data_IF_624408657757
#
_entry.id   IF_624408657757
#
_cell.length_a   1.000
_cell.length_b   1.000
_cell.length_c   1.000
_cell.angle_alpha   90.00
_cell.angle_beta   90.00
_cell.angle_gamma   90.00
#
_symmetry.space_group_name_H-M   'P 1'
#
loop_
_entity.id
_entity.type
_entity.pdbx_description
1 polymer ?
#
# COMPACT_ATOMS: atom_id res chain seq x y z
N UNK A 1 -34.92 -3.19 62.07
CA UNK A 1 -34.79 -3.03 60.70
C UNK A 1 -33.70 -2.55 60.34
N UNK A 2 -32.74 -3.76 59.86
CA UNK A 2 -31.41 -3.20 59.23
C UNK A 2 -31.11 -4.13 57.98
N UNK A 3 -31.07 -4.43 57.15
CA UNK A 3 -30.63 -5.03 55.82
C UNK A 3 -29.39 -5.41 56.09
N UNK A 4 -28.42 -6.52 56.15
CA UNK A 4 -27.30 -6.35 55.73
C UNK A 4 -27.19 -7.53 54.34
N UNK A 5 -26.06 -6.59 53.56
CA UNK A 5 -26.08 -7.42 52.12
C UNK A 5 -24.28 -7.79 52.53
N UNK A 6 -24.47 -9.19 52.05
CA UNK A 6 -23.41 -10.44 52.23
C UNK A 6 -22.97 -10.62 50.83
N UNK A 7 -21.81 -10.14 50.54
CA UNK A 7 -20.88 -10.02 49.48
C UNK A 7 -20.01 -11.20 48.93
N UNK A 8 -20.43 -12.26 48.78
CA UNK A 8 -19.35 -13.63 48.96
C UNK A 8 -18.42 -13.69 47.84
N UNK A 9 -17.31 -13.51 48.36
CA UNK A 9 -16.05 -13.32 47.26
C UNK A 9 -15.95 -14.43 46.92
N UNK A 10 -15.66 -15.32 45.38
CA UNK A 10 -15.33 -16.79 44.98
C UNK A 10 -13.73 -16.34 44.94
N UNK A 11 -12.89 -17.45 45.65
CA UNK A 11 -11.47 -17.58 44.76
C UNK A 11 -11.50 -18.37 44.35
N UNK A 12 -11.14 -18.53 43.22
CA UNK A 12 -10.28 -19.70 42.31
C UNK A 12 -9.01 -19.57 42.68
N UNK A 13 -8.80 -20.87 42.96
CA UNK A 13 -7.05 -20.98 42.84
C UNK A 13 -6.62 -21.82 41.93
N UNK A 14 -5.56 -21.10 40.96
CA UNK A 14 -5.00 -21.69 39.81
C UNK A 14 -4.03 -22.09 40.12
N UNK A 15 -4.05 -23.81 40.04
CA UNK A 15 -2.52 -24.64 40.28
C UNK A 15 -1.82 -24.71 38.89
N UNK A 16 -0.59 -24.14 38.75
CA UNK A 16 0.61 -24.42 37.36
C UNK A 16 0.56 -25.75 37.77
N UNK A 17 0.01 -26.72 36.89
CA UNK A 17 0.97 -27.62 36.50
C UNK A 17 1.71 -27.47 35.32
N UNK A 18 3.25 -27.31 35.81
CA UNK A 18 4.57 -27.17 34.74
C UNK A 18 4.80 -28.77 33.98
N UNK A 19 4.14 -29.06 32.93
CA UNK A 19 4.52 -30.03 32.24
C UNK A 19 5.65 -29.55 31.10
N UNK A 20 6.72 -30.08 31.23
CA UNK A 20 7.87 -30.05 30.13
C UNK A 20 7.62 -30.92 29.10
N UNK A 21 7.12 -30.32 27.75
CA UNK A 21 7.17 -30.56 26.38
C UNK A 21 8.64 -30.73 25.60
N UNK A 22 9.05 -32.40 25.81
CA UNK A 22 9.63 -32.90 25.03
C UNK A 22 9.36 -32.87 23.24
N UNK A 23 10.83 -31.77 22.50
CA UNK A 23 10.12 -32.52 21.50
C UNK A 23 9.60 -32.75 20.56
N UNK A 24 8.59 -33.09 20.05
CA UNK A 24 8.14 -33.79 18.93
C UNK A 24 7.57 -32.80 17.65
N UNK A 25 8.08 -32.53 16.63
CA UNK A 25 7.62 -32.40 15.20
C UNK A 25 6.59 -32.83 14.91
N UNK A 26 4.91 -32.10 15.17
CA UNK A 26 4.26 -32.51 14.50
C UNK A 26 3.72 -31.67 13.25
N UNK A 27 3.86 -32.82 12.47
CA UNK A 27 3.01 -31.95 11.06
C UNK A 27 1.79 -31.92 11.25
N UNK A 28 1.55 -30.38 10.96
CA UNK A 28 0.85 -29.84 10.15
C UNK A 28 -0.59 -29.15 10.73
N UNK A 29 -0.90 -29.29 12.58
CA UNK A 29 -2.03 -28.43 12.89
C UNK A 29 -2.08 -26.77 12.37
N UNK A 30 -2.86 -26.80 10.91
CA UNK A 30 -2.68 -25.46 10.41
C UNK A 30 -3.36 -24.62 12.22
N UNK A 31 -2.40 -23.29 12.32
CA UNK A 31 -3.46 -22.16 13.19
C UNK A 31 -4.40 -21.56 12.51
N UNK A 32 -5.35 -21.96 12.93
CA UNK A 32 -6.58 -20.93 12.77
C UNK A 32 -6.88 -19.15 12.43
N UNK A 33 -5.34 -19.07 12.89
CA UNK A 33 -4.80 -18.06 12.57
C UNK A 33 -3.60 -17.89 11.24
N UNK A 34 -4.02 -18.56 9.98
CA UNK A 34 -3.27 -18.33 9.16
C UNK A 34 -3.90 -18.52 7.99
N UNK A 35 -3.83 -17.30 6.96
CA UNK A 35 -4.48 -17.35 5.54
C UNK A 35 -4.88 -18.74 4.91
N UNK A 36 -5.44 -19.96 5.13
CA UNK A 36 -5.58 -20.84 3.92
C UNK A 36 -4.51 -22.15 4.50
N UNK A 37 -4.60 -23.22 4.32
CA UNK A 37 -5.34 -23.58 3.40
C UNK A 37 -6.91 -23.81 3.44
N UNK A 38 -7.62 -23.41 2.18
CA UNK A 38 -9.27 -23.68 2.83
C UNK A 38 -9.60 -24.97 1.83
N UNK A 39 -10.39 -25.51 2.21
CA UNK A 39 -11.19 -26.53 2.01
C UNK A 39 -12.11 -26.38 0.62
N UNK A 40 -11.56 -27.34 -0.72
CA UNK A 40 -12.92 -27.28 -1.71
C UNK A 40 -14.00 -27.15 -1.08
N UNK A 41 -15.10 -25.88 -1.62
CA UNK A 41 -16.49 -26.16 -0.80
C UNK A 41 -17.58 -26.29 -1.97
N UNK A 42 -16.86 -26.19 -3.68
CA UNK A 42 -17.69 -26.01 -4.60
C UNK A 42 -18.74 -27.17 -4.94
N UNK A 43 -19.48 -27.22 -4.82
CA UNK A 43 -20.47 -28.40 -5.41
C UNK A 43 -20.03 -29.32 -6.78
N UNK A 44 -20.07 -30.92 -6.77
CA UNK A 44 -19.57 -31.18 -8.09
C UNK A 44 -18.17 -31.34 -8.32
N UNK A 45 -17.40 -30.89 -7.77
CA UNK A 45 -15.90 -30.64 -7.91
C UNK A 45 -15.18 -32.37 -7.80
N UNK A 46 -14.93 -32.49 -8.87
CA UNK A 46 -14.23 -34.19 -9.03
C UNK A 46 -12.57 -34.14 -9.14
N UNK A 47 -11.85 -33.01 -8.81
CA UNK A 47 -10.16 -33.05 -9.37
C UNK A 47 -10.00 -33.01 -7.78
N UNK A 48 -8.38 -32.82 -8.02
CA UNK A 48 -7.65 -33.13 -7.25
C UNK A 48 -7.12 -31.93 -5.93
N UNK A 49 -7.85 -30.75 -6.26
CA UNK A 49 -8.19 -29.94 -5.41
C UNK A 49 -8.15 -29.59 -3.73
N UNK A 50 -7.41 -30.01 -3.52
CA UNK A 50 -7.42 -29.63 -1.53
C UNK A 50 -7.09 -28.33 -1.27
N UNK A 51 -6.97 -27.75 -1.68
CA UNK A 51 -6.63 -26.07 -1.19
C UNK A 51 -7.41 -24.89 -2.13
N UNK A 52 -8.78 -23.84 -2.06
CA UNK A 52 -8.91 -23.19 -2.70
C UNK A 52 -8.51 -21.64 -2.68
N UNK A 53 -7.19 -21.77 -2.26
CA UNK A 53 -6.71 -20.26 -2.07
C UNK A 53 -5.92 -19.43 -3.28
N UNK A 54 -6.58 -18.54 -4.45
CA UNK A 54 -5.67 -18.51 -4.99
C UNK A 54 -5.78 -16.48 -5.44
N UNK A 55 -4.39 -16.15 -5.33
CA UNK A 55 -3.90 -14.61 -5.29
C UNK A 55 -2.55 -14.57 -5.98
N UNK A 56 -1.83 -15.39 -6.46
CA UNK A 56 -0.68 -15.83 -6.93
C UNK A 56 -0.73 -14.81 -7.96
N UNK A 57 -1.80 -14.37 -8.66
CA UNK A 57 -1.50 -13.41 -9.80
C UNK A 57 -1.10 -12.08 -9.10
N UNK A 58 -1.93 -11.57 -8.10
CA UNK A 58 -1.68 -10.30 -6.91
C UNK A 58 -0.26 -10.26 -6.84
N UNK A 59 0.53 -11.30 -6.29
CA UNK A 59 1.61 -11.31 -5.61
C UNK A 59 2.74 -10.83 -6.41
N UNK A 60 2.52 -11.88 -7.59
CA UNK A 60 3.57 -11.06 -8.99
C UNK A 60 3.50 -10.39 -9.58
N UNK A 61 2.15 -8.94 -9.37
CA UNK A 61 2.12 -7.71 -9.62
C UNK A 61 2.89 -7.19 -8.45
N UNK A 62 2.96 -7.41 -7.44
CA UNK A 62 3.59 -6.84 -6.34
C UNK A 62 5.48 -7.09 -6.77
N UNK A 63 5.63 -8.21 -7.04
CA UNK A 63 6.81 -8.76 -7.32
C UNK A 63 7.86 -7.96 -8.80
N UNK A 64 6.43 -7.61 -9.55
CA UNK A 64 6.32 -7.06 -10.75
C UNK A 64 6.97 -5.08 -10.12
N UNK A 65 5.93 -4.29 -9.29
CA UNK A 65 6.38 -3.72 -8.85
C UNK A 65 7.18 -2.65 -8.11
N UNK A 66 7.93 -4.16 -7.50
CA UNK A 66 9.06 -3.98 -7.11
C UNK A 66 10.21 -3.96 -7.62
N UNK A 67 10.04 -4.95 -8.85
CA UNK A 67 11.35 -4.79 -9.69
C UNK A 67 11.39 -3.71 -10.69
N UNK A 68 10.12 -2.80 -11.46
CA UNK A 68 9.96 -1.52 -11.49
C UNK A 68 10.96 -0.81 -10.85
N UNK A 69 10.41 -0.33 -9.76
CA UNK A 69 10.60 0.33 -8.74
C UNK A 69 12.37 0.21 -8.74
N UNK A 70 13.42 -0.98 -9.10
CA UNK A 70 14.39 -1.35 -9.09
C UNK A 70 15.76 -0.68 -10.30
N UNK A 71 14.33 -1.05 -11.43
CA UNK A 71 14.93 -0.95 -12.68
C UNK A 71 14.72 0.83 -12.89
N UNK A 72 13.95 1.25 -12.23
CA UNK A 72 13.85 2.78 -12.10
C UNK A 72 14.97 3.79 -11.67
N UNK A 73 15.93 2.75 -11.29
CA UNK A 73 17.12 3.66 -10.63
C UNK A 73 18.33 3.72 -11.89
N UNK A 74 18.05 2.38 -12.78
CA UNK A 74 19.20 2.52 -13.98
C UNK A 74 18.49 3.50 -14.86
N UNK A 75 17.75 4.10 -15.17
CA UNK A 75 16.87 4.83 -16.15
C UNK A 75 16.86 4.00 -17.56
N UNK A 76 16.18 3.19 -17.36
CA UNK A 76 16.06 2.33 -18.85
C UNK A 76 14.37 2.26 -18.98
N UNK A 77 14.11 2.76 -19.67
CA UNK A 77 12.31 2.72 -20.33
C UNK A 77 11.70 1.42 -20.44
N UNK A 78 12.48 0.58 -21.08
CA UNK A 78 12.40 -0.89 -22.06
C UNK A 78 12.06 -1.84 -20.73
N UNK A 79 12.64 -1.38 -19.90
CA UNK A 79 12.82 -2.51 -18.55
C UNK A 79 11.96 -2.23 -17.56
N UNK A 80 11.57 -0.50 -17.14
CA UNK A 80 10.43 -0.55 -16.57
C UNK A 80 9.09 -0.86 -17.17
N UNK A 81 9.65 -1.15 -18.57
CA UNK A 81 8.11 -1.00 -19.32
C UNK A 81 7.71 -2.63 -19.27
N UNK A 82 8.87 -3.17 -19.57
CA UNK A 82 8.91 -4.96 -19.56
C UNK A 82 8.09 -5.07 -18.09
N UNK A 83 8.26 -4.67 -16.71
CA UNK A 83 7.40 -5.03 -15.53
C UNK A 83 5.73 -4.31 -15.82
N UNK A 84 5.64 -3.05 -16.24
CA UNK A 84 4.65 -2.44 -16.19
C UNK A 84 3.65 -3.62 -17.23
N UNK A 85 3.78 -3.37 -18.37
CA UNK A 85 3.13 -4.58 -19.49
C UNK A 85 3.03 -5.48 -19.47
N UNK A 86 4.09 -6.12 -18.65
CA UNK A 86 4.58 -8.09 -18.51
C UNK A 86 4.91 -7.95 -20.13
N UNK A 87 6.05 -8.72 -20.05
CA UNK A 87 6.91 -9.64 -20.85
C UNK A 87 6.42 -10.96 -21.25
N UNK A 88 6.60 -11.41 -22.43
CA UNK A 88 6.69 -13.22 -22.92
C UNK A 88 8.03 -13.60 -22.29
N UNK A 89 7.61 -14.73 -21.64
CA UNK A 89 8.68 -15.25 -21.31
C UNK A 89 9.16 -15.25 -19.68
N UNK A 90 10.54 -15.19 -19.49
CA UNK A 90 10.96 -15.38 -18.50
C UNK A 90 11.41 -14.17 -17.61
N UNK A 91 10.91 -13.16 -17.00
CA UNK A 91 11.12 -12.13 -16.47
C UNK A 91 12.11 -12.16 -15.02
N UNK A 92 13.14 -12.04 -14.83
CA UNK A 92 14.05 -12.00 -14.02
C UNK A 92 13.27 -11.14 -12.47
N UNK A 93 13.00 -11.46 -11.63
CA UNK A 93 12.81 -10.68 -10.23
C UNK A 93 14.22 -10.17 -9.63
N UNK A 94 13.76 -8.55 -10.07
CA UNK A 94 14.90 -7.73 -9.47
C UNK A 94 14.96 -7.53 -7.70
N UNK A 95 13.55 -7.11 -7.39
CA UNK A 95 13.26 -6.97 -5.90
C UNK A 95 11.50 -7.72 -5.49
N UNK A 96 11.83 -8.36 -4.63
CA UNK A 96 12.44 -8.86 -3.75
C UNK A 96 13.62 -9.84 -4.08
N UNK A 97 15.05 -9.72 -4.01
CA UNK A 97 16.12 -10.33 -4.52
C UNK A 97 16.38 -11.59 -3.06
N UNK A 98 17.23 -12.60 -2.98
CA UNK A 98 17.59 -13.26 -2.39
C UNK A 98 18.58 -12.26 -1.94
N UNK A 99 19.45 -12.45 0.00
CA UNK A 99 20.48 -11.91 0.15
C UNK A 99 20.81 -12.56 1.36
N UNK A 100 22.31 -12.09 1.69
CA UNK A 100 22.84 -12.93 3.18
C UNK A 100 21.99 -13.52 4.16
N UNK A 101 21.96 -14.23 4.64
CA UNK A 101 20.52 -14.71 5.84
C UNK A 101 19.20 -14.61 5.24
N UNK A 102 18.84 -14.21 4.29
CA UNK A 102 17.30 -14.23 4.17
C UNK A 102 17.24 -14.71 2.14
N UNK A 103 17.41 -16.24 2.09
CA UNK A 103 17.25 -16.78 1.13
C UNK A 103 15.74 -16.72 0.06
N UNK A 104 15.47 -16.29 -0.67
CA UNK A 104 14.02 -16.12 -1.79
C UNK A 104 13.83 -17.40 -2.90
N UNK A 105 12.50 -18.22 -2.65
CA UNK A 105 12.55 -19.43 -3.41
C UNK A 105 12.45 -18.76 -5.07
N UNK A 106 11.77 -18.09 -5.37
CA UNK A 106 11.81 -17.46 -6.73
C UNK A 106 12.22 -16.22 -7.30
N UNK A 107 13.27 -16.92 -8.11
CA UNK A 107 14.08 -15.77 -9.27
C UNK A 107 13.49 -15.43 -10.82
N UNK A 108 12.15 -16.26 -10.94
CA UNK A 108 11.54 -15.65 -12.28
C UNK A 108 9.81 -15.16 -11.57
N UNK A 109 9.28 -14.37 -12.50
CA UNK A 109 8.18 -13.85 -12.05
C UNK A 109 6.83 -14.53 -12.53
N UNK A 110 7.37 -15.51 -13.60
CA UNK A 110 6.59 -16.74 -14.21
C UNK A 110 6.63 -18.02 -13.45
N UNK A 111 7.38 -18.25 -12.51
CA UNK A 111 7.41 -19.03 -11.07
C UNK A 111 6.14 -18.92 -10.09
N UNK A 112 5.64 -17.74 -10.12
CA UNK A 112 4.54 -17.12 -9.41
C UNK A 112 3.53 -16.96 -10.08
N UNK A 113 3.30 -16.22 -11.28
CA UNK A 113 2.32 -15.95 -11.83
C UNK A 113 2.76 -15.53 -13.10
N UNK A 114 2.26 -15.08 -14.88
CA UNK A 114 2.69 -14.51 -15.38
C UNK A 114 1.48 -13.23 -15.95
N UNK A 115 1.17 -12.33 -14.64
CA UNK A 115 0.30 -10.96 -15.22
C UNK A 115 0.74 -9.75 -15.88
N UNK A 116 -0.26 -9.11 -15.21
CA UNK A 116 0.87 -7.56 -15.94
C UNK A 116 0.12 -6.53 -15.06
N UNK A 117 0.94 -4.96 -14.82
CA UNK A 117 0.31 -4.15 -13.96
C UNK A 117 -0.81 -2.90 -14.67
N UNK A 118 -0.40 -3.02 -15.97
CA UNK A 118 -1.22 -2.03 -16.61
C UNK A 118 -2.53 -2.35 -16.69
N UNK A 119 -3.00 -3.54 -17.30
CA UNK A 119 -4.61 -4.03 -17.00
C UNK A 119 -4.89 -3.62 -16.14
N UNK A 120 -4.42 -3.56 -15.08
CA UNK A 120 -5.29 -3.27 -13.58
C UNK A 120 -5.26 -2.18 -13.05
N UNK A 121 -4.40 -1.36 -13.73
CA UNK A 121 -4.22 0.34 -13.18
C UNK A 121 -5.59 0.87 -13.26
N UNK A 122 -5.98 2.00 -12.47
CA UNK A 122 -6.92 2.56 -12.16
C UNK A 122 -7.09 3.39 -13.82
N UNK A 123 -8.26 3.71 -14.48
CA UNK A 123 -8.33 3.92 -15.80
C UNK A 123 -8.58 6.11 -15.72
N UNK A 124 -9.27 6.06 -14.27
CA UNK A 124 -10.11 7.25 -14.49
C UNK A 124 -8.59 8.55 -14.50
N UNK A 125 -9.01 9.95 -14.63
CA UNK A 125 -8.13 10.87 -15.08
C UNK A 125 -7.69 11.44 -13.10
N UNK A 126 -6.35 11.74 -13.26
CA UNK A 126 -5.47 12.53 -12.54
C UNK A 126 -5.56 13.75 -11.93
N UNK A 127 -6.02 14.52 -11.74
CA UNK A 127 -6.17 15.61 -11.21
C UNK A 127 -4.95 16.28 -10.45
N UNK A 128 -4.61 15.70 -9.54
CA UNK A 128 -3.14 15.71 -8.97
C UNK A 128 -1.86 15.67 -9.84
N UNK A 129 -1.79 15.82 -11.38
CA UNK A 129 -0.81 15.45 -12.16
C UNK A 129 -1.42 16.86 -13.24
N UNK A 130 -0.62 17.54 -14.12
CA UNK A 130 -0.75 18.63 -15.03
C UNK A 130 -1.34 17.84 -16.17
N UNK A 131 -2.31 18.06 -17.23
CA UNK A 131 -2.37 18.18 -18.19
C UNK A 131 -3.99 17.29 -18.23
N UNK A 132 -4.34 16.80 -17.38
CA UNK A 132 -5.48 16.05 -16.91
C UNK A 132 -5.41 14.29 -17.65
N UNK A 133 -4.13 13.98 -17.24
CA UNK A 133 -3.86 12.63 -17.65
C UNK A 133 -4.07 11.29 -16.94
N UNK A 134 -4.69 10.50 -17.78
CA UNK A 134 -4.82 8.93 -16.90
C UNK A 134 -3.82 8.20 -16.24
N UNK A 135 -4.42 7.88 -15.70
CA UNK A 135 -3.02 7.15 -14.60
C UNK A 135 -2.29 6.34 -15.20
N UNK A 136 -2.38 5.25 -16.35
CA UNK A 136 -1.67 4.56 -17.22
C UNK A 136 -0.43 6.33 -18.05
N UNK A 137 -1.49 6.96 -18.17
CA UNK A 137 -0.55 7.64 -18.83
C UNK A 137 0.87 8.67 -18.07
N UNK A 138 0.17 9.15 -16.67
CA UNK A 138 1.10 9.61 -15.58
C UNK A 138 2.08 8.60 -15.26
N UNK A 139 2.23 7.37 -16.05
CA UNK A 139 2.87 6.59 -15.16
C UNK A 139 4.05 5.97 -16.63
N UNK A 140 2.89 6.14 -17.62
CA UNK A 140 4.05 6.24 -18.72
C UNK A 140 5.40 7.16 -19.03
N UNK A 141 4.61 8.74 -18.65
CA UNK A 141 5.29 9.75 -18.43
C UNK A 141 6.47 9.97 -17.73
N UNK A 142 6.00 9.04 -16.59
CA UNK A 142 7.25 9.09 -15.11
C UNK A 142 8.33 8.26 -15.78
N UNK A 143 8.08 7.48 -16.23
CA UNK A 143 9.04 6.43 -17.19
C UNK A 143 9.77 6.72 -18.24
N UNK A 144 9.12 7.66 -18.49
CA UNK A 144 9.64 8.62 -19.55
C UNK A 144 10.99 9.38 -19.63
N UNK A 145 10.41 10.19 -18.84
CA UNK A 145 11.14 11.39 -18.00
C UNK A 145 12.37 10.31 -16.84
N UNK A 146 12.07 9.35 -16.03
CA UNK A 146 12.87 8.81 -15.88
C UNK A 146 14.61 8.08 -16.46
N UNK A 147 13.63 7.58 -17.83
CA UNK A 147 15.08 7.24 -18.64
C UNK A 147 15.99 8.35 -18.64
N UNK A 148 15.16 9.40 -19.01
CA UNK A 148 16.20 10.89 -19.16
C UNK A 148 16.90 10.88 -17.99
N UNK A 149 16.42 11.11 -16.97
CA UNK A 149 16.83 11.06 -15.29
C UNK A 149 16.68 10.45 -14.33
N UNK A 150 16.71 9.63 -13.67
CA UNK A 150 15.98 9.27 -12.52
C UNK A 150 15.76 9.40 -11.42
N UNK A 151 16.49 10.40 -10.90
CA UNK A 151 16.52 11.49 -10.18
C UNK A 151 16.45 13.12 -10.71
N UNK A 152 15.90 13.70 -11.67
CA UNK A 152 15.83 14.94 -12.16
C UNK A 152 16.00 16.62 -10.63
N UNK A 153 17.20 16.78 -10.36
CA UNK A 153 17.58 17.71 -9.69
C UNK A 153 17.56 19.16 -9.97
N UNK A 154 17.21 19.24 -11.61
CA UNK A 154 16.78 20.66 -11.89
C UNK A 154 15.13 20.69 -11.91
N UNK A 155 14.34 19.70 -11.43
CA UNK A 155 13.24 19.85 -11.17
C UNK A 155 12.49 19.38 -9.66
N UNK A 156 13.76 18.49 -8.94
CA UNK A 156 13.33 17.93 -7.66
C UNK A 156 12.64 17.14 -8.04
N UNK A 157 12.52 16.07 -8.76
CA UNK A 157 11.78 15.01 -8.75
C UNK A 157 12.53 13.55 -8.71
N UNK A 158 12.07 12.81 -7.91
CA UNK A 158 12.90 11.16 -7.82
C UNK A 158 11.22 10.33 -8.52
N UNK A 159 11.73 10.05 -9.75
CA UNK A 159 10.85 9.19 -10.44
C UNK A 159 10.58 7.61 -9.66
N UNK A 160 11.17 7.24 -9.31
CA UNK A 160 11.54 5.96 -8.52
C UNK A 160 10.60 5.86 -7.37
N UNK A 161 10.57 7.53 -6.43
CA UNK A 161 9.54 7.18 -5.60
C UNK A 161 7.96 7.81 -5.88
N UNK A 162 8.06 8.62 -7.01
CA UNK A 162 6.66 8.74 -7.50
C UNK A 162 6.26 7.50 -7.85
N UNK A 163 7.17 6.88 -9.07
CA UNK A 163 6.12 5.42 -9.90
C UNK A 163 5.72 4.40 -8.51
N UNK A 164 6.79 4.05 -7.58
CA UNK A 164 6.44 3.40 -6.66
C UNK A 164 5.29 3.86 -5.44
N UNK A 165 5.36 4.89 -5.29
CA UNK A 165 3.74 5.04 -4.17
C UNK A 165 2.82 5.07 -5.38
N UNK A 166 2.49 5.70 -6.26
CA UNK A 166 1.51 6.08 -7.06
C UNK A 166 0.52 4.62 -7.65
N UNK A 167 1.58 3.98 -7.77
CA UNK A 167 1.34 2.36 -8.53
C UNK A 167 1.00 1.80 -7.29
N UNK A 168 1.17 1.59 -6.30
CA UNK A 168 0.54 1.06 -5.07
C UNK A 168 -0.37 1.27 -4.58
N UNK A 169 -1.32 2.31 -5.02
CA UNK A 169 -2.84 3.13 -5.19
C UNK A 169 -3.37 2.50 -6.24
N UNK A 170 -2.67 3.00 -7.24
CA UNK A 170 -3.39 2.84 -8.82
C UNK A 170 -3.57 1.25 -9.41
N UNK A 171 -2.88 1.02 -8.90
CA UNK A 171 -3.05 -0.86 -9.10
C UNK A 171 -3.53 -1.48 -7.63
N UNK A 172 -2.93 -1.32 -6.39
CA UNK A 172 -3.40 -2.67 -5.78
C UNK A 172 -4.33 -2.22 -4.34
N UNK A 173 -4.40 -0.82 -4.00
CA UNK A 173 -5.73 0.01 -3.51
C UNK A 173 -6.53 -0.40 -4.33
N UNK A 174 -6.71 0.21 -5.43
CA UNK A 174 -7.50 0.46 -6.50
C UNK A 174 -8.67 -0.78 -6.82
N UNK A 175 -8.12 -1.78 -7.11
CA UNK A 175 -8.50 -3.03 -7.55
C UNK A 175 -9.16 -3.25 -6.51
N UNK A 176 -8.25 -3.83 -5.04
CA UNK A 176 -8.87 -4.04 -4.11
C UNK A 176 -10.28 -3.72 -3.59
N UNK A 177 -10.44 -2.59 -3.16
CA UNK A 177 -11.62 -1.95 -2.36
C UNK A 177 -12.25 -0.98 -3.58
N UNK A 178 -11.92 -1.07 -5.03
CA UNK A 178 -12.88 -0.90 -5.91
C UNK A 178 -13.62 -1.77 -6.28
N UNK A 179 -13.01 -2.88 -7.47
CA UNK A 179 -13.48 -3.84 -7.98
C UNK A 179 -13.41 -5.16 -7.41
N UNK A 180 -12.49 -5.67 -6.26
CA UNK A 180 -12.46 -6.95 -5.81
C UNK A 180 -13.44 -6.86 -4.55
N UNK A 181 -13.33 -6.01 -3.40
CA UNK A 181 -14.29 -5.70 -2.44
C UNK A 181 -15.78 -4.83 -2.68
N UNK A 182 -16.06 -4.62 -3.64
CA UNK A 182 -17.25 -3.22 -4.16
C UNK A 182 -18.45 -4.44 -4.70
N UNK A 183 -17.65 -4.29 -6.51
CA UNK A 183 -18.52 -4.73 -7.60
C UNK A 183 -18.75 -6.01 -7.61
N UNK A 184 -17.61 -6.97 -7.05
CA UNK A 184 -17.36 -8.48 -7.23
C UNK A 184 -18.19 -8.84 -5.56
N UNK A 185 -18.45 -7.68 -4.93
CA UNK A 185 -19.31 -8.63 -3.40
C UNK A 185 -21.05 -8.69 -3.78
N UNK A 186 -21.32 -8.10 -4.88
CA UNK A 186 -22.53 -8.19 -5.22
C UNK A 186 -23.74 -9.33 -4.88
N UNK A 187 -24.71 -10.22 -4.52
CA UNK A 187 -25.09 -11.18 -4.48
C UNK A 187 -24.99 -11.94 -5.90
N UNK A 188 -25.07 -11.48 -7.00
CA UNK A 188 -25.44 -12.44 -8.58
C UNK A 188 -23.58 -12.35 -8.43
N UNK A 189 -22.91 -11.32 -8.87
CA UNK A 189 -21.46 -11.07 -9.19
C UNK A 189 -20.70 -12.29 -8.35
N UNK A 190 -20.03 -12.99 -9.52
CA UNK A 190 -19.05 -14.03 -8.97
C UNK A 190 -19.81 -14.70 -7.91
N UNK A 191 -20.79 -15.48 -7.78
CA UNK A 191 -21.77 -16.28 -6.50
C UNK A 191 -20.80 -17.40 -6.18
N UNK A 192 -20.92 -17.68 -4.97
CA UNK A 192 -20.16 -18.57 -3.94
C UNK A 192 -20.92 -19.54 -4.40
N UNK A 193 -22.22 -20.20 -5.29
CA UNK A 193 -22.30 -21.72 -5.57
C UNK A 193 -22.17 -22.04 -7.42
N UNK A 194 -21.26 -21.18 -7.76
CA UNK A 194 -20.87 -21.48 -9.02
C UNK A 194 -19.00 -21.54 -8.98
N UNK A 195 -18.09 -22.19 -9.99
CA UNK A 195 -17.04 -22.30 -10.04
C UNK A 195 -16.72 -20.65 -10.65
N UNK A 196 -15.62 -20.26 -10.40
CA UNK A 196 -14.40 -18.66 -10.80
C UNK A 196 -14.97 -18.74 -12.50
N UNK A 197 -14.06 -19.96 -12.90
CA UNK A 197 -13.80 -20.59 -14.18
C UNK A 197 -14.34 -21.82 -14.16
N UNK A 198 -14.31 -22.21 -15.36
CA UNK A 198 -14.50 -24.26 -15.91
C UNK A 198 -13.01 -24.55 -14.95
N UNK A 199 -13.23 -25.97 -14.60
CA UNK A 199 -12.19 -26.33 -13.82
C UNK A 199 -12.14 -25.85 -13.11
N UNK A 200 -11.99 -24.60 -12.29
CA UNK A 200 -11.59 -24.05 -10.95
C UNK A 200 -12.16 -24.80 -9.97
N UNK A 201 -11.62 -25.18 -8.95
CA UNK A 201 -12.07 -25.51 -7.38
C UNK A 201 -12.91 -24.52 -6.23
N UNK A 202 -12.19 -23.36 -6.44
CA UNK A 202 -12.83 -22.12 -5.87
C UNK A 202 -13.71 -21.72 -6.64
N UNK A 203 -15.09 -21.55 -5.76
CA UNK A 203 -16.20 -20.56 -6.07
C UNK A 203 -15.87 -18.95 -6.69
N UNK A 204 -16.62 -18.17 -7.20
CA UNK A 204 -16.43 -17.03 -7.60
C UNK A 204 -16.15 -15.67 -6.75
N UNK A 205 -16.95 -16.63 -5.33
CA UNK A 205 -16.64 -15.46 -4.11
C UNK A 205 -15.32 -15.52 -3.39
N UNK A 206 -15.10 -17.16 -3.41
CA UNK A 206 -13.90 -17.18 -2.44
C UNK A 206 -12.60 -16.73 -3.90
N UNK A 207 -12.56 -16.82 -4.77
CA UNK A 207 -11.32 -16.02 -5.45
C UNK A 207 -11.72 -14.50 -5.70
N UNK A 208 -12.79 -14.04 -5.63
CA UNK A 208 -12.93 -12.54 -5.18
C UNK A 208 -12.00 -12.13 -4.65
N UNK A 209 -12.31 -12.59 -3.15
CA UNK A 209 -12.07 -12.45 -1.82
C UNK A 209 -10.14 -12.70 -1.69
N UNK A 210 -9.80 -13.83 -2.23
CA UNK A 210 -8.58 -14.37 -1.89
C UNK A 210 -7.88 -13.10 -3.42
N UNK A 211 -8.64 -12.48 -4.32
CA UNK A 211 -8.14 -11.48 -5.09
C UNK A 211 -7.13 -10.10 -4.50
N UNK A 212 -8.55 -9.70 -3.26
CA UNK A 212 -8.45 -8.70 -2.68
C UNK A 212 -7.04 -9.02 -1.75
N UNK A 213 -7.62 -9.92 -1.05
CA UNK A 213 -6.43 -10.25 -0.15
C UNK A 213 -4.67 -10.01 -0.58
N UNK A 214 -4.71 -10.65 -1.72
CA UNK A 214 -3.11 -10.47 -2.28
C UNK A 214 -2.70 -9.05 -2.31
N UNK A 215 -3.73 -8.53 -2.96
CA UNK A 215 -3.60 -7.25 -3.49
C UNK A 215 -2.77 -6.78 -1.91
N UNK A 216 -3.39 -6.67 -0.92
CA UNK A 216 -2.65 -6.12 0.47
C UNK A 216 -1.53 -6.28 0.61
N UNK A 217 -1.27 -7.56 0.24
CA UNK A 217 0.14 -7.88 0.07
C UNK A 217 0.72 -8.08 1.73
N UNK A 218 -0.10 -9.05 2.34
CA UNK A 218 0.90 -9.85 3.65
C UNK A 218 1.41 -11.23 3.43
N UNK A 219 1.55 -11.27 4.46
CA UNK A 219 2.45 -13.11 4.26
C UNK A 219 1.16 -13.57 5.28
N UNK A 220 0.63 -14.85 4.80
CA UNK A 220 -0.64 -16.14 4.54
C UNK A 220 -0.37 -16.09 6.39
N UNK A 221 0.64 -15.74 7.02
CA UNK A 221 1.18 -16.41 8.43
C UNK A 221 0.82 -15.29 9.71
N UNK A 222 0.77 -13.78 8.43
CA UNK A 222 0.99 -12.25 9.31
C UNK A 222 0.26 -12.32 10.26
N UNK A 223 -1.09 -13.05 10.50
CA UNK A 223 -1.28 -12.95 12.24
C UNK A 223 -0.77 -13.44 13.68
N UNK A 224 0.06 -14.17 12.98
CA UNK A 224 0.85 -15.25 14.24
C UNK A 224 2.29 -14.11 14.45
N UNK A 225 2.77 -13.51 13.90
CA UNK A 225 3.65 -12.11 14.56
C UNK A 225 2.97 -10.98 14.90
N UNK A 226 4.18 -10.05 15.34
CA UNK A 226 4.46 -9.26 15.62
C UNK A 226 4.40 -8.08 14.29
N UNK A 227 3.87 -7.12 14.33
CA UNK A 227 4.31 -5.91 13.61
C UNK A 227 5.48 -5.73 13.58
N UNK A 228 6.11 -5.77 14.24
CA UNK A 228 7.87 -5.88 14.28
C UNK A 228 8.58 -6.86 12.97
N UNK A 229 8.00 -7.96 13.42
CA UNK A 229 8.09 -9.15 12.48
C UNK A 229 7.80 -8.53 11.09
N UNK A 230 6.67 -8.87 10.99
CA UNK A 230 6.39 -8.32 9.71
C UNK A 230 6.85 -7.42 8.63
N UNK A 231 7.05 -6.16 9.69
CA UNK A 231 8.16 -4.86 8.87
C UNK A 231 9.69 -5.75 8.31
N UNK A 232 9.86 -6.63 9.94
CA UNK A 232 11.87 -7.21 9.21
C UNK A 232 11.78 -8.34 8.12
N UNK A 233 10.46 -9.35 8.05
CA UNK A 233 10.37 -9.63 6.40
C UNK A 233 10.27 -9.01 5.60
N UNK A 234 9.37 -7.77 5.25
CA UNK A 234 9.16 -6.98 4.45
C UNK A 234 10.68 -6.47 4.01
N UNK A 235 11.96 -6.24 5.37
CA UNK A 235 13.08 -5.55 5.12
C UNK A 235 13.78 -6.67 4.83
N UNK A 236 13.80 -8.11 4.84
CA UNK A 236 14.57 -9.11 4.22
C UNK A 236 15.82 -9.39 5.85
N UNK A 237 15.06 -9.61 6.99
CA UNK A 237 15.95 -9.06 8.11
C UNK A 237 15.52 -10.24 9.06
N UNK A 238 14.09 -10.96 9.01
CA UNK A 238 14.19 -12.17 9.85
C UNK A 238 13.45 -13.52 9.12
N UNK A 239 14.46 -14.08 8.57
CA UNK A 239 14.22 -15.14 8.28
C UNK A 239 13.36 -16.48 9.01
N UNK A 240 13.66 -16.61 10.71
CA UNK A 240 12.72 -17.34 11.39
C UNK A 240 11.27 -16.82 11.24
N UNK A 241 11.04 -15.58 11.17
CA UNK A 241 9.73 -15.47 11.22
C UNK A 241 9.00 -15.11 9.75
N UNK A 242 9.74 -15.20 8.93
CA UNK A 242 9.37 -15.36 7.57
C UNK A 242 8.76 -16.88 6.66
N UNK A 243 10.01 -17.81 7.20
CA UNK A 243 9.84 -18.91 6.89
C UNK A 243 9.20 -20.11 7.52
N UNK A 244 7.83 -19.76 7.15
CA UNK A 244 6.76 -20.11 8.34
C UNK A 244 6.53 -21.93 7.80
N UNK A 245 7.00 -22.44 7.07
CA UNK A 245 6.99 -23.93 6.53
C UNK A 245 8.44 -24.42 6.58
N UNK A 246 9.63 -24.01 7.22
CA UNK A 246 10.59 -24.48 7.75
C UNK A 246 11.76 -25.19 6.57
N UNK A 247 11.11 -24.61 5.49
CA UNK A 247 11.94 -25.30 4.34
C UNK A 247 13.46 -24.45 4.33
N UNK A 248 13.59 -23.14 4.56
CA UNK A 248 14.98 -22.61 4.77
C UNK A 248 15.23 -21.58 3.82
N UNK A 249 13.74 -21.16 3.15
CA UNK A 249 13.74 -20.68 1.87
C UNK A 249 12.33 -19.68 2.35
N UNK A 250 12.36 -18.39 1.61
CA UNK A 250 10.97 -17.39 1.75
C UNK A 250 10.18 -17.82 0.40
N UNK A 251 8.87 -18.49 0.33
CA UNK A 251 8.65 -18.50 -0.42
C UNK A 251 7.42 -17.22 -0.67
N UNK A 252 7.46 -16.10 -1.81
CA UNK A 252 7.20 -14.90 -2.22
C UNK A 252 5.94 -15.15 -2.46
N UNK A 253 5.12 -16.69 -2.25
CA UNK A 253 3.66 -16.57 -3.09
C UNK A 253 2.85 -16.21 -1.51
N UNK A 254 3.33 -16.96 -0.21
CA UNK A 254 3.07 -16.86 0.58
C UNK A 254 3.42 -16.19 2.29
N UNK A 255 5.16 -16.05 1.98
CA UNK A 255 5.49 -15.90 3.39
C UNK A 255 6.34 -14.63 3.13
N UNK A 256 5.93 -13.76 2.41
CA UNK A 256 6.54 -12.13 2.02
C UNK A 256 5.73 -11.35 2.37
N UNK A 257 6.24 -10.19 2.97
CA UNK A 257 5.33 -8.90 3.16
C UNK A 257 5.57 -7.67 2.26
N UNK A 258 4.46 -7.40 1.80
CA UNK A 258 4.73 -6.35 0.34
C UNK A 258 3.93 -5.21 0.83
N UNK A 259 4.36 -4.17 -0.20
CA UNK A 259 3.30 -3.18 -0.57
C UNK A 259 3.10 -2.27 0.56
N UNK A 260 1.23 -2.22 1.12
CA UNK A 260 0.69 -1.48 1.92
C UNK A 260 0.53 -2.52 3.43
N UNK A 261 0.59 -3.70 3.40
CA UNK A 261 1.40 -4.56 4.21
C UNK A 261 2.27 -4.24 5.27
N UNK A 262 3.11 -3.72 4.41
CA UNK A 262 5.06 -3.24 5.02
C UNK A 262 4.68 -2.00 5.59
N UNK A 263 3.64 -0.81 5.12
CA UNK A 263 3.25 0.14 5.68
C UNK A 263 2.44 0.25 7.05
N UNK A 264 1.51 -0.68 7.10
CA UNK A 264 0.71 -0.77 7.91
C UNK A 264 1.69 -1.36 9.40
N UNK A 265 2.56 -2.50 9.45
CA UNK A 265 3.41 -2.70 10.22
C UNK A 265 4.40 -2.19 10.92
N UNK A 266 4.83 -1.22 9.65
CA UNK A 266 5.63 -0.08 10.19
C UNK A 266 4.89 0.92 11.36
N UNK A 267 3.29 1.05 10.92
CA UNK A 267 2.83 2.21 11.93
C UNK A 267 2.43 1.54 12.96
N UNK A 268 2.09 -0.02 13.01
CA UNK A 268 1.62 -0.70 14.04
C UNK A 268 2.86 -0.89 15.04
N UNK A 269 4.01 -1.22 14.77
CA UNK A 269 5.26 -0.79 15.52
C UNK A 269 5.15 0.25 16.78
N UNK A 270 4.65 1.32 16.50
CA UNK A 270 4.76 2.43 17.60
C UNK A 270 3.62 1.62 18.89
N UNK A 271 2.90 0.48 18.35
CA UNK A 271 2.18 0.10 19.35
C UNK A 271 0.55 1.30 19.73
N UNK A 272 0.34 2.08 18.67
CA UNK A 272 -0.60 3.09 19.24
C UNK A 272 -2.03 2.43 17.52
N UNK A 273 -1.41 2.03 16.76
CA UNK A 273 -2.20 1.35 15.81
C UNK A 273 -2.22 -0.30 15.27
N UNK A 274 -3.56 -1.11 15.33
CA UNK A 274 -3.85 -1.85 14.60
C UNK A 274 -3.90 -2.45 13.49
N UNK A 275 -3.44 -1.47 12.55
CA UNK A 275 -4.28 -1.63 11.03
C UNK A 275 -3.61 -3.12 10.21
N UNK A 276 -2.69 -3.77 10.70
CA UNK A 276 -2.13 -4.94 9.93
C UNK A 276 -3.00 -5.99 10.37
N UNK A 277 -3.16 -6.23 11.72
CA UNK A 277 -4.20 -6.96 12.75
C UNK A 277 -5.12 -7.30 12.01
N UNK A 278 -6.34 -5.71 12.66
CA UNK A 278 -7.54 -5.50 11.89
C UNK A 278 -7.47 -5.92 10.70
N UNK A 279 -6.79 -5.54 9.60
CA UNK A 279 -7.32 -5.93 8.02
C UNK A 279 -7.19 -7.44 7.88
N UNK A 280 -6.06 -8.30 8.45
CA UNK A 280 -5.58 -8.96 8.30
C UNK A 280 -7.15 -10.26 9.07
N UNK A 281 -7.05 -9.84 9.81
CA UNK A 281 -8.19 -10.49 10.61
C UNK A 281 -9.88 -10.25 9.96
N UNK A 282 -10.23 -9.37 9.35
CA UNK A 282 -10.65 -9.21 8.61
C UNK A 282 -10.82 -10.04 7.39
N UNK A 283 -9.86 -9.91 6.66
CA UNK A 283 -9.80 -10.98 5.27
C UNK A 283 -9.67 -12.01 5.27
N UNK A 284 -8.92 -12.82 6.87
CA UNK A 284 -9.19 -14.46 7.23
C UNK A 284 -10.68 -14.80 7.70
N UNK A 285 -11.94 -13.84 8.44
CA UNK A 285 -12.80 -14.04 8.84
C UNK A 285 -13.76 -13.87 7.58
N UNK A 286 -13.54 -13.04 7.07
CA UNK A 286 -14.86 -13.08 5.92
C UNK A 286 -14.31 -14.09 4.59
N UNK A 287 -13.08 -14.67 4.43
CA UNK A 287 -12.78 -15.69 3.61
C UNK A 287 -13.49 -17.32 4.55
N UNK A 288 -13.52 -17.08 6.07
CA UNK A 288 -14.11 -18.05 6.78
C UNK A 288 -15.37 -18.24 6.26
N UNK A 289 -16.04 -16.81 6.18
CA UNK A 289 -17.43 -17.16 6.26
C UNK A 289 -18.13 -17.35 4.94
N UNK A 290 -17.08 -17.22 3.77
CA UNK A 290 -17.62 -17.15 2.73
C UNK A 290 -17.33 -18.83 2.41
N UNK A 291 -16.55 -19.93 2.94
CA UNK A 291 -15.80 -21.12 3.36
C UNK A 291 -17.40 -21.86 3.51
N UNK A 292 -18.00 -21.07 5.07
CA UNK A 292 -19.19 -21.80 5.94
C UNK A 292 -20.07 -21.66 4.97
N UNK A 293 -20.11 -21.16 3.73
CA UNK A 293 -21.50 -21.47 3.01
C UNK A 293 -21.73 -22.14 2.61
N UNK A 294 -20.51 -23.11 2.21
CA UNK A 294 -20.10 -24.38 1.61
C UNK A 294 -21.07 -24.63 0.28
N UNK A 295 -20.29 -23.91 -0.28
CA UNK A 295 -20.51 -24.18 -1.73
C UNK A 295 -22.35 -23.57 -2.26
N UNK A 296 -22.86 -22.45 -1.82
CA UNK A 296 -24.00 -22.34 -1.63
C UNK A 296 -24.12 -20.69 -1.98
N UNK A 297 -25.51 -19.96 -2.51
CA UNK A 297 -24.91 -18.50 -2.14
C UNK A 297 -25.02 -18.07 -0.77
N UNK A 298 -24.17 -17.05 -0.27
CA UNK A 298 -24.50 -16.31 1.08
C UNK A 298 -26.04 -16.13 1.12
N UNK A 299 -26.23 -16.07 2.70
CA UNK A 299 -27.42 -15.66 2.74
C UNK A 299 -27.54 -14.06 3.11
N UNK A 300 -28.40 -13.34 3.04
CA UNK A 300 -28.80 -11.58 3.48
C UNK A 300 -28.02 -11.78 4.49
N UNK A 301 -27.77 -12.21 5.69
CA UNK A 301 -27.37 -11.89 6.75
C UNK A 301 -25.73 -12.09 6.67
N UNK A 302 -25.22 -13.56 6.15
CA UNK A 302 -23.96 -13.62 5.76
C UNK A 302 -23.35 -12.55 4.73
N UNK A 303 -23.79 -11.94 4.02
CA UNK A 303 -23.55 -10.75 3.21
C UNK A 303 -23.38 -9.54 3.77
N UNK A 304 -24.39 -9.24 4.83
CA UNK A 304 -24.43 -8.10 5.51
C UNK A 304 -23.05 -7.92 6.96
N UNK A 305 -22.76 -9.55 7.29
CA UNK A 305 -21.75 -9.82 8.08
C UNK A 305 -20.18 -9.50 7.04
N UNK A 306 -20.03 -10.14 5.66
CA UNK A 306 -19.00 -9.87 5.15
C UNK A 306 -18.39 -8.34 4.80
N UNK A 307 -19.87 -7.74 4.31
CA UNK A 307 -19.63 -6.21 4.21
C UNK A 307 -19.33 -5.66 5.19
N UNK A 308 -19.20 -5.96 6.48
CA UNK A 308 -18.59 -5.62 7.91
C UNK A 308 -17.41 -5.52 7.66
N UNK A 309 -17.01 -6.90 7.14
CA UNK A 309 -15.34 -7.00 7.32
C UNK A 309 -15.11 -6.07 5.85
N UNK A 310 -15.84 -5.83 5.03
CA UNK A 310 -14.99 -5.14 3.69
C UNK A 310 -14.88 -3.10 4.62
N UNK A 311 -16.21 -3.39 5.08
CA UNK A 311 -15.91 -1.96 6.10
C UNK A 311 -14.54 -1.62 6.85
N UNK A 312 -14.04 -2.86 7.36
CA UNK A 312 -13.03 -2.95 8.45
C UNK A 312 -11.77 -2.84 7.71
N UNK A 313 -11.92 -3.52 6.31
CA UNK A 313 -10.38 -3.40 5.43
C UNK A 313 -10.40 -2.01 4.48
N UNK A 314 -11.54 -1.21 4.32
CA UNK A 314 -11.65 -0.08 3.21
C UNK A 314 -11.14 0.83 4.49
N UNK A 315 -11.58 0.79 5.71
CA UNK A 315 -11.17 1.94 6.50
C UNK A 315 -9.91 2.27 7.30
N UNK A 316 -9.42 0.82 7.42
CA UNK A 316 -8.17 1.02 7.66
C UNK A 316 -7.09 0.59 6.77
N UNK A 317 -7.25 0.49 5.62
CA UNK A 317 -6.62 0.85 4.35
C UNK A 317 -6.10 1.90 4.12
N UNK A 318 -7.53 2.69 3.79
CA UNK A 318 -7.16 3.92 3.51
C UNK A 318 -6.74 4.75 4.97
N UNK A 319 -6.54 4.92 5.90
CA UNK A 319 -5.81 5.08 7.23
C UNK A 319 -4.35 4.49 6.52
N UNK A 320 -3.97 3.51 6.45
CA UNK A 320 -2.93 3.14 6.44
C UNK A 320 -2.26 3.86 4.65
N UNK A 321 -2.74 4.94 3.78
CA UNK A 321 -2.37 5.47 3.29
C UNK A 321 -2.44 7.07 3.80
N UNK A 322 -3.33 7.80 4.52
CA UNK A 322 -3.21 8.70 4.74
C UNK A 322 -2.13 8.88 5.98
N UNK A 323 -1.74 7.87 6.93
CA UNK A 323 -1.04 7.67 7.47
C UNK A 323 0.84 7.81 6.74
N UNK A 324 0.86 7.05 5.66
CA UNK A 324 1.53 7.71 5.16
C UNK A 324 2.08 8.72 4.41
N UNK A 325 1.19 10.00 3.85
CA UNK A 325 0.94 11.33 3.86
C UNK A 325 1.19 12.14 4.36
N UNK A 326 0.65 11.56 5.79
CA UNK A 326 1.13 12.19 7.24
C UNK A 326 2.62 12.26 7.43
N UNK A 327 3.06 11.44 7.22
CA UNK A 327 4.58 10.94 7.58
C UNK A 327 5.49 11.55 6.44
N UNK A 328 5.44 11.61 5.13
CA UNK A 328 6.04 12.22 4.42
C UNK A 328 5.73 13.87 4.23
N UNK A 329 4.49 14.03 4.38
CA UNK A 329 4.14 15.91 4.84
C UNK A 329 5.44 16.18 5.91
N UNK A 330 5.22 15.26 7.11
CA UNK A 330 6.28 15.61 8.56
C UNK A 330 7.76 15.43 7.81
N UNK A 331 8.23 14.57 7.17
CA UNK A 331 9.11 14.63 6.97
C UNK A 331 9.77 15.24 5.72
N UNK A 332 9.13 15.59 4.44
CA UNK A 332 9.45 16.52 3.91
C UNK A 332 9.59 18.41 4.45
N UNK A 333 8.33 18.58 5.29
CA UNK A 333 8.68 19.72 5.73
C UNK A 333 9.91 20.14 7.00
N UNK A 334 10.51 18.90 7.39
CA UNK A 334 11.77 18.74 8.16
C UNK A 334 13.07 18.95 7.20
N UNK A 335 13.22 18.86 5.68
CA UNK A 335 13.82 18.65 5.00
C UNK A 335 14.07 20.18 4.44
N UNK A 336 13.01 20.80 4.50
CA UNK A 336 12.38 22.37 3.98
C UNK A 336 13.55 23.09 4.69
N UNK A 337 13.10 22.83 6.42
CA UNK A 337 13.72 23.50 7.17
C UNK A 337 15.49 23.33 7.88
N UNK A 338 15.49 21.92 7.21
CA UNK A 338 17.40 21.45 6.87
C UNK A 338 17.70 22.50 5.63
N UNK A 339 17.44 22.48 4.52
CA UNK A 339 17.65 23.30 3.29
C UNK A 339 18.14 24.74 4.05
N UNK A 340 17.85 25.09 4.85
CA UNK A 340 18.03 26.57 5.13
C UNK A 340 19.26 26.95 6.11
N UNK A 341 19.48 25.57 6.46
CA UNK A 341 20.50 25.89 7.34
C UNK A 341 22.16 25.29 6.93
N UNK A 342 21.66 24.23 6.10
CA UNK A 342 22.72 23.27 5.91
C UNK A 342 23.87 24.24 4.81
N UNK A 343 25.28 23.64 5.40
CA UNK A 343 26.30 23.73 4.92
C UNK A 343 26.17 23.63 3.32
N UNK A 344 27.22 24.27 2.79
CA UNK A 344 27.51 23.93 0.69
C UNK A 344 27.89 22.62 0.96
N UNK A 345 28.65 21.83 2.28
CA UNK A 345 29.58 20.68 0.96
C UNK A 345 28.04 19.44 1.63
N UNK A 346 27.29 19.68 2.40
CA UNK A 346 26.04 18.72 2.86
C UNK A 346 24.63 19.49 1.78
N UNK A 347 24.82 20.09 1.38
CA UNK A 347 23.21 20.76 0.27
C UNK A 347 22.79 19.58 -0.41
N UNK A 348 23.63 19.03 -1.22
CA UNK A 348 23.42 18.04 -2.41
C UNK A 348 22.57 16.90 -1.38
N UNK A 349 23.25 16.34 -0.27
CA UNK A 349 22.42 15.36 0.34
C UNK A 349 21.00 15.27 1.16
N UNK A 350 21.26 16.66 1.24
CA UNK A 350 19.70 16.83 1.97
C UNK A 350 19.04 17.09 1.17
N UNK A 351 19.25 17.66 0.05
CA UNK A 351 18.26 17.89 -1.23
C UNK A 351 17.58 16.81 -1.98
N UNK A 352 18.72 15.57 -2.01
CA UNK A 352 18.48 14.07 -2.16
C UNK A 352 17.52 13.63 -1.62
N UNK A 353 17.32 14.03 -0.19
CA UNK A 353 16.63 13.13 0.88
C UNK A 353 14.99 14.11 0.64
N UNK A 354 15.40 15.54 0.36
CA UNK A 354 14.08 16.42 0.16
C UNK A 354 13.32 15.91 -0.75
N UNK A 355 13.71 15.34 -2.07
CA UNK A 355 13.23 15.06 -3.05
C UNK A 355 13.19 13.76 -3.36
N UNK A 356 13.37 12.69 -2.66
CA UNK A 356 12.73 11.63 -1.65
C UNK A 356 11.46 11.93 -1.29
N UNK A 357 11.54 12.37 0.01
CA UNK A 357 10.70 12.67 0.76
C UNK A 357 8.97 12.92 0.21
N UNK A 358 9.43 14.24 -0.58
CA UNK A 358 8.33 14.86 -1.85
C UNK A 358 7.55 13.99 -2.57
N UNK A 359 8.61 12.98 -3.10
CA UNK A 359 8.37 12.03 -4.22
C UNK A 359 7.22 11.10 -3.12
N UNK A 360 8.10 10.59 -2.11
CA UNK A 360 6.76 9.69 -1.76
C UNK A 360 5.47 10.42 -1.16
N UNK A 361 5.64 11.46 -1.07
CA UNK A 361 4.30 12.32 -0.19
C UNK A 361 3.07 12.47 -1.49
N UNK A 362 4.05 13.04 -2.75
CA UNK A 362 3.24 13.25 -3.49
C UNK A 362 2.65 11.77 -4.50
N UNK A 363 3.50 11.01 -4.28
CA UNK A 363 3.02 9.18 -4.79
C UNK A 363 1.78 8.80 -3.59
N UNK A 364 1.97 9.09 -2.51
CA UNK A 364 1.01 8.56 -1.34
C UNK A 364 -0.30 9.26 -1.84
N UNK A 365 -0.35 10.80 -1.69
CA UNK A 365 -1.09 12.06 -1.66
C UNK A 365 -2.13 11.43 -2.95
N UNK A 366 -1.86 10.73 -3.96
CA UNK A 366 -2.14 10.73 -5.40
C UNK A 366 -2.90 9.14 -5.42
N UNK A 367 -1.82 8.22 -4.75
CA UNK A 367 -2.68 6.80 -4.36
C UNK A 367 -4.11 7.23 -3.37
N UNK A 368 -3.91 7.89 -2.44
CA UNK A 368 -5.08 7.97 -2.04
C UNK A 368 -6.32 8.60 -2.25
N UNK A 369 -6.59 9.06 -3.68
CA UNK A 369 -7.27 9.58 -4.41
C UNK A 369 -7.84 8.91 -5.62
N UNK A 370 -7.56 7.83 -5.42
CA UNK A 370 -7.77 6.34 -6.47
C UNK A 370 -8.30 4.89 -5.80
N UNK A 371 -9.11 5.47 -4.76
CA UNK A 371 -9.46 4.32 -4.17
C UNK A 371 -11.64 4.07 -4.50
N UNK A 372 -11.97 3.65 -3.70
CA UNK A 372 -13.64 3.41 -3.88
C UNK A 372 -14.42 4.67 -3.91
N UNK A 373 -13.67 5.70 -3.20
CA UNK A 373 -14.40 7.13 -2.64
C UNK A 373 -13.69 7.91 -2.99
N UNK A 374 -14.47 9.08 -3.78
CA UNK A 374 -13.74 10.22 -4.14
C UNK A 374 -13.70 10.82 -2.84
N UNK A 375 -12.47 11.29 -2.57
CA UNK A 375 -12.53 12.16 -1.07
C UNK A 375 -12.32 14.11 -0.94
N UNK A 376 -13.28 13.94 -2.38
CA UNK A 376 -13.65 15.00 -2.75
C UNK A 376 -12.84 16.61 -2.59
N UNK A 377 -13.47 17.61 -1.61
CA UNK A 377 -12.52 18.96 -1.53
C UNK A 377 -11.56 18.52 -0.77
N UNK A 378 -11.03 17.38 0.02
CA UNK A 378 -9.98 16.87 0.52
C UNK A 378 -9.07 16.52 -0.03
N UNK A 379 -9.51 15.93 -1.70
CA UNK A 379 -8.09 16.01 -2.87
C UNK A 379 -7.77 17.27 -3.28
N UNK A 380 -8.96 18.18 -3.33
CA UNK A 380 -8.55 19.65 -4.24
C UNK A 380 -7.14 20.26 -2.72
N UNK A 381 -7.93 20.07 -1.71
CA UNK A 381 -6.67 20.97 -0.83
C UNK A 381 -5.27 20.58 -0.83
N UNK A 382 -5.17 19.26 -0.97
CA UNK A 382 -4.75 18.06 -1.21
C UNK A 382 -3.77 18.41 -2.12
N UNK A 383 -3.80 18.09 -3.06
CA UNK A 383 -3.36 18.65 -4.97
C UNK A 383 -2.87 20.01 -4.55
N UNK A 384 -3.09 21.07 -4.28
CA UNK A 384 -3.16 22.27 -3.68
C UNK A 384 -2.05 22.45 -3.07
N UNK A 385 -1.86 22.53 -1.36
CA UNK A 385 -0.39 21.72 -0.49
C UNK A 385 0.67 21.16 -1.21
N UNK A 386 -0.01 20.24 -1.77
CA UNK A 386 1.25 19.36 -2.30
C UNK A 386 1.50 19.89 -4.08
N UNK A 387 1.33 20.33 -4.30
CA UNK A 387 1.37 20.94 -5.79
C UNK A 387 2.13 19.56 -7.26
N UNK A 388 2.07 20.27 -8.12
CA UNK A 388 2.27 19.55 -8.97
C UNK A 388 4.25 18.87 -8.97
N UNK A 389 5.34 20.04 -8.38
CA UNK A 389 6.52 19.46 -8.41
C UNK A 389 6.85 20.13 -6.75
N UNK A 390 8.06 19.75 -6.50
CA UNK A 390 8.35 20.22 -4.97
C UNK A 390 8.92 21.95 -5.55
N UNK A 391 8.98 22.87 -3.81
CA UNK A 391 9.58 23.79 -4.47
C UNK A 391 11.28 23.61 -4.34
N UNK A 392 11.33 24.55 -5.20
CA UNK A 392 13.44 24.60 -5.16
C UNK A 392 13.66 25.63 -4.51
N UNK A 393 15.25 26.10 -4.42
CA UNK A 393 15.75 27.13 -3.38
C UNK A 393 15.76 27.97 -4.49
N UNK A 394 15.29 28.53 -5.32
CA UNK A 394 14.96 29.80 -5.92
C UNK A 394 13.30 29.88 -5.83
N UNK A 395 12.58 29.15 -5.12
CA UNK A 395 11.43 29.15 -4.99
C UNK A 395 10.62 28.75 -6.08
N UNK A 396 11.20 28.24 -7.22
CA UNK A 396 10.17 28.17 -8.32
C UNK A 396 9.59 26.79 -8.39
N UNK A 397 8.84 26.36 -8.72
CA UNK A 397 7.98 24.91 -9.24
C UNK A 397 7.76 23.96 -10.28
N UNK A 398 7.24 23.32 -10.39
CA UNK A 398 6.40 22.86 -11.75
C UNK A 398 5.25 23.63 -11.73
N UNK A 399 4.55 24.30 -12.37
CA UNK A 399 3.14 24.74 -12.75
C UNK A 399 2.56 23.85 -14.48
N UNK A 400 3.14 23.44 -14.51
CA UNK A 400 2.24 22.75 -15.81
C UNK A 400 3.73 21.82 -17.02
N UNK A 401 2.87 21.48 -17.71
CA UNK A 401 4.02 20.49 -18.93
C UNK A 401 3.45 20.97 -20.20
N UNK A 402 4.58 20.99 -20.97
CA UNK A 402 4.40 21.29 -22.18
C UNK A 402 5.40 20.31 -23.28
N UNK A 403 4.70 19.65 -24.53
CA UNK A 403 5.33 18.98 -25.20
C UNK A 403 4.86 18.96 -26.40
N UNK A 404 5.32 17.82 -27.26
CA UNK A 404 4.61 17.03 -28.20
C UNK A 404 4.07 15.41 -27.93
N UNK A 405 2.62 15.46 -27.84
CA UNK A 405 2.01 14.40 -27.96
C UNK A 405 1.88 13.86 -29.59
N UNK A 406 2.25 12.37 -29.22
CA UNK A 406 2.09 11.19 -30.08
C UNK A 406 0.35 11.21 -30.70
N UNK A 407 0.35 11.08 -31.55
CA UNK A 407 -1.13 10.33 -32.11
C UNK A 407 -1.79 9.10 -30.96
N UNK A 408 -1.01 8.40 -30.50
CA UNK A 408 -1.56 7.65 -28.96
C UNK A 408 -2.14 8.33 -27.89
N UNK A 409 -1.59 9.44 -27.85
CA UNK A 409 -2.03 10.04 -26.28
C UNK A 409 -0.96 10.56 -25.66
N UNK A 410 0.33 9.92 -25.87
CA UNK A 410 1.85 9.46 -25.29
C UNK A 410 2.74 10.49 -25.68
N UNK A 411 3.40 11.44 -24.75
CA UNK A 411 3.98 12.37 -24.82
C UNK A 411 5.50 11.95 -26.05
N UNK A 412 5.77 12.26 -26.54
CA UNK A 412 7.19 11.96 -27.48
C UNK A 412 8.31 12.85 -26.91
N UNK A 413 7.90 14.07 -26.80
CA UNK A 413 8.55 15.55 -25.78
C UNK A 413 7.71 16.27 -24.47
N UNK A 414 8.80 16.38 -23.59
CA UNK A 414 7.73 17.03 -22.78
C UNK A 414 9.27 18.22 -21.86
N UNK A 415 8.95 18.95 -21.97
CA UNK A 415 9.21 19.94 -20.44
C UNK A 415 8.51 20.54 -19.88
N UNK A 416 8.82 20.61 -18.85
CA UNK A 416 8.12 21.30 -17.27
C UNK A 416 8.20 22.65 -17.39
N UNK A 417 6.95 23.38 -17.22
CA UNK A 417 7.14 24.52 -16.89
C UNK A 417 7.16 24.84 -15.53
N UNK A 418 8.23 25.87 -15.43
CA UNK A 418 8.47 26.46 -14.02
C UNK A 418 8.12 27.43 -13.57
N UNK A 419 7.43 27.70 -12.20
CA UNK A 419 6.57 28.93 -11.91
C UNK A 419 7.00 29.44 -10.50
N UNK A 420 6.12 30.72 -9.56
CA UNK A 420 6.13 31.38 -8.52
C UNK A 420 5.26 31.14 -8.24
N UNK A 421 4.70 30.92 -7.63
CA UNK A 421 3.28 30.35 -6.94
C UNK A 421 3.33 30.66 -5.35
N UNK A 422 4.17 29.94 -4.67
CA UNK A 422 4.13 30.73 -3.36
C UNK A 422 5.36 30.24 -2.74
N UNK A 423 5.93 31.03 -1.53
CA UNK A 423 7.11 31.17 -0.61
C UNK A 423 7.85 29.96 -0.23
N UNK A 424 9.00 29.59 0.44
CA UNK A 424 9.14 28.66 1.26
C UNK A 424 8.75 28.38 2.68
N UNK A 425 8.27 30.01 3.01
CA UNK A 425 7.64 29.28 4.10
C UNK A 425 6.16 28.91 3.65
N UNK A 426 5.20 29.36 3.05
CA UNK A 426 3.83 28.98 2.26
C UNK A 426 4.12 27.36 2.40
N UNK A 427 5.48 27.18 1.74
CA UNK A 427 5.61 25.48 1.18
C UNK A 427 5.87 24.64 2.96
N UNK A 428 6.65 24.72 3.61
CA UNK A 428 6.07 24.70 5.42
C UNK A 428 5.21 24.85 5.60
N UNK A 429 4.32 25.80 5.65
CA UNK A 429 3.04 25.59 6.27
C UNK A 429 2.29 24.90 5.55
N UNK A 430 2.15 24.38 4.54
CA UNK A 430 1.37 23.72 3.49
C UNK A 430 1.99 22.02 3.96
N UNK A 431 2.99 21.72 4.39
CA UNK A 431 3.41 20.46 4.94
C UNK A 431 2.44 19.98 6.06
N UNK A 432 2.52 21.08 7.34
CA UNK A 432 1.61 21.05 8.34
C UNK A 432 0.15 21.00 8.81
N UNK A 433 -0.35 21.97 7.46
CA UNK A 433 -1.45 21.71 6.39
C UNK A 433 -2.08 20.24 6.43
N UNK A 434 -1.29 19.58 5.88
CA UNK A 434 -1.40 18.51 5.13
C UNK A 434 -1.36 17.32 6.11
N UNK A 435 -0.68 17.56 7.30
CA UNK A 435 -0.57 16.31 8.33
C UNK A 435 -1.70 16.76 8.83
N UNK A 436 -2.49 18.20 9.58
CA UNK A 436 -3.83 18.29 10.10
C UNK A 436 -4.56 17.66 9.15
N UNK A 437 -4.64 18.27 8.03
CA UNK A 437 -5.53 17.49 7.17
C UNK A 437 -6.06 16.18 6.93
N UNK A 438 -5.55 15.30 7.08
CA UNK A 438 -5.06 14.13 7.33
C UNK A 438 -5.39 13.81 8.86
N UNK A 439 -4.69 14.11 9.45
CA UNK A 439 -5.84 14.13 11.29
C UNK A 439 -7.34 14.41 10.80
N UNK A 440 -7.51 15.26 11.21
CA UNK A 440 -9.20 15.92 10.68
C UNK A 440 -9.48 14.91 9.88
N UNK A 441 -9.28 14.50 8.70
CA UNK A 441 -10.20 13.79 7.89
C UNK A 441 -10.39 12.18 8.04
N UNK A 442 -9.57 11.35 8.72
CA UNK A 442 -8.66 9.77 8.13
C UNK A 442 -8.50 10.30 9.72
N UNK A 443 -8.52 10.57 10.82
CA UNK A 443 -8.19 10.16 12.29
C UNK A 443 -6.97 9.44 12.25
N UNK A 444 -5.62 9.90 11.44
CA UNK A 444 -4.36 9.08 11.93
C UNK A 444 -3.59 9.45 12.95
N UNK A 445 -2.87 8.29 13.54
CA UNK A 445 -2.56 8.33 14.88
C UNK A 445 -1.43 7.79 15.32
N UNK A 446 -0.68 7.03 14.12
CA UNK A 446 -0.12 6.32 14.33
C UNK A 446 1.37 6.89 15.20
N UNK A 447 1.64 8.19 14.71
CA UNK A 447 2.62 9.27 14.81
C UNK A 447 2.78 10.68 15.92
N UNK A 448 3.35 10.66 16.75
CA UNK A 448 3.44 11.79 17.57
C UNK A 448 3.45 12.94 16.42
N UNK A 449 2.88 14.16 16.53
CA UNK A 449 3.44 15.21 15.68
C UNK A 449 3.28 16.19 16.42
N UNK A 450 4.66 16.56 16.84
CA UNK A 450 4.75 17.77 17.82
C UNK A 450 5.00 18.89 16.73
N UNK A 451 5.34 18.94 15.31
CA UNK A 451 5.32 19.56 14.94
C UNK A 451 4.47 20.84 14.06
N UNK A 452 3.19 20.26 14.32
CA UNK A 452 1.68 21.21 14.22
C UNK A 452 1.77 22.21 14.99
N UNK A 453 2.60 22.03 16.31
CA UNK A 453 2.30 23.06 17.10
C UNK A 453 3.12 24.77 16.74
N UNK A 454 4.10 24.45 15.77
CA UNK A 454 4.89 25.20 15.01
C UNK A 454 3.96 25.94 13.59
N UNK A 455 2.66 25.60 13.60
CA UNK A 455 1.55 26.09 12.30
C UNK A 455 1.52 27.27 12.87
N UNK A 456 1.13 27.59 14.01
CA UNK A 456 0.62 29.23 14.13
C UNK A 456 1.97 30.01 14.20
N UNK A 457 3.31 29.36 14.71
CA UNK A 457 4.01 30.79 14.52
C UNK A 457 4.54 31.07 12.85
N UNK A 458 4.65 29.31 12.27
CA UNK A 458 4.53 29.70 10.82
C UNK A 458 3.81 30.73 10.02
N UNK A 459 2.45 30.83 10.33
CA UNK A 459 1.73 31.95 9.93
C UNK A 459 1.75 32.99 9.98
N UNK A 460 2.12 33.17 11.37
CA UNK A 460 2.40 34.55 12.04
C UNK A 460 3.41 35.16 11.02
N UNK A 461 4.81 34.15 10.91
CA UNK A 461 6.16 35.06 10.22
C UNK A 461 5.58 35.17 8.60
N UNK A 462 4.59 34.39 8.06
CA UNK A 462 3.99 34.15 6.43
C UNK A 462 3.69 35.80 6.52
N UNK A 463 2.56 36.24 7.12
CA UNK A 463 2.03 37.36 7.48
C UNK A 463 0.55 37.55 6.62
N UNK A 464 -0.03 38.74 5.74
CA UNK A 464 -0.84 38.59 4.90
C UNK A 464 0.02 38.23 3.31
N UNK A 465 -0.15 36.84 3.25
CA UNK A 465 0.03 36.34 1.93
C UNK A 465 -0.99 36.05 1.59
N UNK A 466 -1.24 36.61 -0.01
CA UNK A 466 -1.91 36.40 -1.08
C UNK A 466 -1.89 34.70 -1.59
N UNK A 467 -1.40 33.59 -0.68
CA UNK A 467 -1.89 32.75 -1.22
C UNK A 467 -2.75 32.14 -0.64
N UNK A 468 -3.67 31.47 -1.46
CA UNK A 468 -5.29 31.01 -1.06
C UNK A 468 -5.47 30.03 -0.42
N UNK A 469 -4.16 29.57 0.06
CA UNK A 469 -4.29 28.44 0.93
C UNK A 469 -3.78 28.53 2.37
N UNK A 470 -3.28 30.40 2.91
CA UNK A 470 -3.64 30.91 4.01
C UNK A 470 -4.91 31.14 4.71
N UNK A 471 -6.22 30.74 4.05
CA UNK A 471 -7.38 31.55 4.30
C UNK A 471 -7.60 30.30 5.35
#
# INVERSE_FOLDING_TARGET
>A
MKKSNLKTKLLASITCLSFGVTGLANAGAHSEDVYGPFPVTLKGYSGDCTNTVSYSGQIARHVMHDSLKAASTKGSYDDMNAYYVGADGDMAILAPSSKDGFPIKQTLVNEISSPNLVGKTYKGTITAWPNNMTAPEVIDFWMMKAEENPKDVSVGLNYQQLLSKFIMGAVFYSQAVDNYLDEKMGPDSKPNDKPYKDGACYTGKEHSWDEAFGYWGAAAHSLLLTPEQNYNIAKRKDLDAADYNGDGVVDLKSEYVFSHAYYASSFDKGGKTTYLNDINRAFLDGRKLITSANGEKLSDAQRSELMGYVDIINENWQKVIAESVFKYAGSTYKSLVALETVGNADLAKEFDKYMKYWGELKGFSMALQVGKENIGETATKLNRMVGFGPMLLDETQIVGIKGMMGSDGKYITAEYEMGKIYSMNDAKLHMLKIQKLMIDQFGVEARANDMLAEMADLASKIGTSESAEND
#
